data_IF_545842861134
#
_entry.id   IF_545842861134
#
_cell.length_a   1.000
_cell.length_b   1.000
_cell.length_c   1.000
_cell.angle_alpha   90.00
_cell.angle_beta   90.00
_cell.angle_gamma   90.00
#
_symmetry.space_group_name_H-M   'P 1'
#
loop_
_entity.id
_entity.type
_entity.pdbx_description
1 polymer ?
#
# COMPACT_ATOMS: atom_id res chain seq x y z
N UNK A 1 -2.53 -0.31 18.69
CA UNK A 1 -3.84 -0.37 17.54
C UNK A 1 -5.29 0.07 18.12
N UNK A 2 -6.00 -0.69 18.72
CA UNK A 2 -7.93 -0.57 18.91
C UNK A 2 -7.88 0.59 19.68
N UNK A 3 -6.93 1.51 20.65
CA UNK A 3 -7.15 3.06 21.10
C UNK A 3 -7.27 3.64 19.70
N UNK A 4 -6.57 3.91 19.49
CA UNK A 4 -6.31 4.77 18.23
C UNK A 4 -7.16 4.69 16.63
N UNK A 5 -7.69 3.53 16.68
CA UNK A 5 -8.98 3.49 15.93
C UNK A 5 -9.99 3.76 16.22
N UNK A 6 -10.27 3.39 17.66
CA UNK A 6 -11.80 3.95 18.78
C UNK A 6 -11.45 5.84 18.78
N UNK A 7 -10.59 6.66 19.03
CA UNK A 7 -10.00 8.32 18.64
C UNK A 7 -10.21 8.36 17.13
N UNK A 8 -10.04 7.80 15.70
CA UNK A 8 -10.66 8.30 14.89
C UNK A 8 -12.06 8.09 14.95
N UNK A 9 -12.68 7.15 14.79
CA UNK A 9 -13.89 6.80 14.87
C UNK A 9 -14.49 7.89 15.62
N UNK A 10 -14.42 8.19 17.12
CA UNK A 10 -14.86 9.07 17.71
C UNK A 10 -15.25 10.78 17.08
N UNK A 11 -13.52 11.37 16.59
CA UNK A 11 -13.35 12.29 15.99
C UNK A 11 -14.28 12.30 14.77
N UNK A 12 -14.44 11.09 14.12
CA UNK A 12 -15.74 10.97 12.49
C UNK A 12 -14.22 11.11 11.51
N UNK A 13 -13.43 11.15 11.95
CA UNK A 13 -12.00 11.31 10.96
C UNK A 13 -11.55 9.97 10.12
N UNK A 14 -11.09 10.22 9.43
CA UNK A 14 -10.09 8.56 8.86
C UNK A 14 -8.44 9.07 8.37
N UNK A 15 -7.66 8.33 8.85
CA UNK A 15 -6.04 8.00 8.27
C UNK A 15 -6.01 8.16 6.61
N UNK A 16 -5.57 9.37 5.91
CA UNK A 16 -5.81 9.36 4.06
C UNK A 16 -4.60 8.90 3.99
N UNK A 17 -3.58 8.92 4.41
CA UNK A 17 -2.59 7.54 3.90
C UNK A 17 -1.32 7.86 5.16
N UNK A 18 -0.77 6.39 4.74
CA UNK A 18 0.96 6.25 5.61
C UNK A 18 2.08 6.58 4.49
N UNK A 19 3.03 7.45 5.26
CA UNK A 19 4.20 7.69 4.45
C UNK A 19 5.18 7.31 5.04
N UNK A 20 6.28 5.70 5.10
CA UNK A 20 6.91 5.18 5.40
C UNK A 20 8.36 5.98 4.78
N UNK A 21 9.21 6.66 5.41
CA UNK A 21 10.24 7.22 4.77
C UNK A 21 11.80 6.26 5.12
N UNK A 22 11.89 5.31 4.16
CA UNK A 22 13.24 4.15 4.20
C UNK A 22 13.95 4.71 3.31
N UNK A 23 15.33 3.85 3.60
CA UNK A 23 16.54 3.87 2.56
C UNK A 23 16.53 2.76 1.26
N UNK A 24 15.31 2.27 0.58
CA UNK A 24 14.96 1.27 -0.17
C UNK A 24 15.65 0.94 -1.40
N UNK A 25 15.82 2.26 -1.87
CA UNK A 25 16.64 2.45 -3.24
C UNK A 25 18.13 3.13 -2.60
N UNK A 26 18.89 3.33 -1.19
CA UNK A 26 20.07 3.42 -1.28
C UNK A 26 21.21 2.28 -1.80
N UNK A 27 21.88 2.75 -2.81
CA UNK A 27 23.18 2.23 -2.51
C UNK A 27 23.92 0.91 -2.15
N UNK A 28 23.72 1.71 -0.48
CA UNK A 28 23.93 0.24 0.18
C UNK A 28 22.85 -0.75 0.52
N UNK A 29 24.06 -2.32 0.69
CA UNK A 29 22.82 -3.44 0.39
C UNK A 29 21.72 -3.38 1.88
N UNK A 30 23.08 -3.14 2.68
CA UNK A 30 22.22 -3.80 4.06
C UNK A 30 21.29 -3.08 4.82
N UNK A 31 21.52 -1.55 4.27
CA UNK A 31 20.79 -0.74 4.61
C UNK A 31 19.15 -0.66 3.90
N UNK A 32 19.54 -0.96 2.59
CA UNK A 32 18.43 -1.50 1.57
C UNK A 32 17.64 -2.94 2.34
N UNK A 33 18.47 -3.92 2.44
CA UNK A 33 17.79 -4.87 2.80
C UNK A 33 16.76 -5.03 4.26
N UNK A 34 17.18 -4.14 5.35
CA UNK A 34 17.07 -3.25 6.34
C UNK A 34 15.69 -2.52 6.06
N UNK A 35 16.04 -1.85 5.18
CA UNK A 35 14.85 -1.00 4.52
C UNK A 35 13.59 -1.76 3.81
N UNK A 36 13.61 -2.86 3.52
CA UNK A 36 12.92 -3.78 2.58
C UNK A 36 11.94 -4.36 3.88
N UNK A 37 12.84 -4.86 4.97
CA UNK A 37 12.00 -5.43 5.72
C UNK A 37 11.14 -4.66 6.73
N UNK A 38 11.81 -3.23 7.05
CA UNK A 38 10.58 -2.37 7.69
C UNK A 38 9.18 -1.80 7.10
N UNK A 39 9.68 -2.21 5.49
CA UNK A 39 8.55 -1.62 3.91
C UNK A 39 6.99 -2.82 4.81
N UNK A 40 7.95 -3.95 4.78
CA UNK A 40 6.79 -5.20 4.95
C UNK A 40 6.54 -5.33 6.40
N UNK A 41 7.06 -4.61 7.59
CA UNK A 41 5.97 -4.17 9.00
C UNK A 41 5.40 -2.76 8.72
N UNK A 42 5.53 -1.79 7.87
CA UNK A 42 4.64 -0.73 7.43
C UNK A 42 3.55 -1.45 6.92
N UNK A 43 3.24 -1.79 6.29
CA UNK A 43 2.44 -2.93 5.11
C UNK A 43 1.83 -3.39 5.99
N UNK A 44 1.93 -4.22 6.99
CA UNK A 44 0.83 -4.88 7.74
C UNK A 44 0.21 -4.11 9.20
N UNK A 45 1.56 -2.61 9.53
CA UNK A 45 0.37 -1.86 10.31
C UNK A 45 -0.47 -0.89 9.16
N UNK A 46 -0.12 -0.59 8.31
CA UNK A 46 -1.23 0.45 7.51
C UNK A 46 -2.26 -0.84 6.82
N UNK A 47 -1.97 -2.17 7.09
CA UNK A 47 -3.59 -2.80 6.54
C UNK A 47 -4.02 -3.03 7.79
N UNK A 48 -3.44 -3.47 9.57
CA UNK A 48 -4.18 -3.06 10.68
C UNK A 48 -4.47 -1.69 10.39
N UNK A 49 -4.31 -0.92 10.26
CA UNK A 49 -5.20 0.30 10.41
C UNK A 49 -6.13 1.01 9.45
N UNK A 50 -6.35 -0.64 8.52
CA UNK A 50 -7.64 -0.14 7.31
C UNK A 50 -7.30 0.82 6.72
N UNK A 51 -5.96 1.54 6.09
CA UNK A 51 -5.77 2.27 5.33
C UNK A 51 -5.23 1.87 4.05
N UNK A 52 -5.25 2.73 2.51
CA UNK A 52 -5.40 1.40 1.72
C UNK A 52 -4.45 2.11 1.11
N UNK A 53 -3.63 3.38 1.28
CA UNK A 53 -2.85 4.28 0.13
C UNK A 53 -1.63 4.19 1.23
N UNK A 54 -0.28 3.69 0.68
CA UNK A 54 1.07 4.09 1.07
C UNK A 54 1.78 5.18 0.30
N UNK A 55 2.21 6.14 0.67
CA UNK A 55 3.26 6.90 0.00
C UNK A 55 4.49 6.40 0.26
N UNK A 56 5.23 6.72 -1.03
CA UNK A 56 6.71 6.44 -0.74
C UNK A 56 7.41 6.93 -1.40
N UNK A 57 9.19 7.94 -1.03
CA UNK A 57 9.55 8.79 -1.51
C UNK A 57 10.79 7.97 -2.34
N UNK A 58 11.23 8.51 -3.51
CA UNK A 58 12.62 8.09 -4.22
C UNK A 58 13.76 8.05 -3.39
N UNK A 59 14.28 7.30 -2.08
CA UNK A 59 15.18 7.54 -1.08
C UNK A 59 16.08 6.79 -1.68
N UNK A 60 17.04 7.50 -2.92
CA UNK A 60 18.20 7.29 -4.05
C UNK A 60 19.41 8.05 -3.03
N UNK A 61 20.66 8.29 -4.17
CA UNK A 61 21.31 9.11 -3.80
C UNK A 61 21.91 10.06 -5.03
N UNK A 62 21.66 10.97 -5.00
CA UNK A 62 21.30 12.09 -6.17
C UNK A 62 23.35 11.70 -7.18
N UNK A 63 24.22 11.10 -6.22
CA UNK A 63 25.79 11.51 -6.79
C UNK A 63 25.92 9.88 -7.27
N UNK A 64 24.88 8.73 -6.71
CA UNK A 64 24.95 7.86 -7.28
C UNK A 64 23.35 7.22 -7.76
N UNK A 65 23.01 8.01 -8.54
CA UNK A 65 21.45 7.89 -9.58
C UNK A 65 21.34 6.40 -10.18
N UNK A 66 22.09 6.42 -11.16
CA UNK A 66 21.99 4.10 -11.29
C UNK A 66 22.12 3.61 -10.87
N UNK A 67 22.76 3.42 -9.70
CA UNK A 67 22.71 2.35 -8.37
C UNK A 67 21.76 2.76 -7.60
N UNK A 68 21.36 3.57 -7.16
CA UNK A 68 19.70 3.58 -6.49
C UNK A 68 18.84 3.49 -7.84
N UNK A 69 18.60 3.88 -8.62
CA UNK A 69 17.40 2.96 -9.58
C UNK A 69 17.56 1.64 -9.87
N UNK A 70 18.91 1.11 -9.86
CA UNK A 70 18.75 -0.26 -10.06
C UNK A 70 18.38 -1.21 -8.36
N UNK A 71 19.11 -0.57 -7.26
CA UNK A 71 18.40 -0.99 -5.86
C UNK A 71 16.97 -0.81 -5.88
N UNK A 72 16.05 0.26 -6.57
CA UNK A 72 14.83 0.60 -6.32
C UNK A 72 13.82 -0.46 -7.39
N UNK A 73 14.34 -0.94 -8.31
CA UNK A 73 13.59 -2.46 -9.20
C UNK A 73 14.26 -3.75 -8.75
N UNK A 74 15.58 -3.78 -7.79
CA UNK A 74 15.59 -4.75 -6.64
C UNK A 74 14.40 -5.00 -5.31
N UNK A 75 14.73 -3.75 -5.11
CA UNK A 75 13.48 -4.01 -3.89
C UNK A 75 11.71 -4.03 -3.97
N UNK A 76 11.31 -3.61 -6.07
CA UNK A 76 10.15 -3.75 -6.10
C UNK A 76 9.60 -5.40 -6.58
N UNK A 77 11.37 -5.97 -6.76
CA UNK A 77 11.00 -7.25 -7.20
C UNK A 77 10.85 -8.36 -5.78
N UNK A 78 9.69 -8.00 -4.74
CA UNK A 78 9.81 -9.04 -3.94
C UNK A 78 9.58 -10.71 -3.90
N UNK A 79 10.10 -11.53 -3.98
CA UNK A 79 9.87 -12.91 -4.35
C UNK A 79 8.68 -13.56 -3.40
N UNK A 80 7.91 -14.10 -4.18
CA UNK A 80 6.87 -15.10 -3.42
C UNK A 80 6.29 -14.93 -2.37
N UNK A 81 6.11 -13.20 -1.59
CA UNK A 81 4.96 -13.31 -0.71
C UNK A 81 3.65 -13.32 -1.04
N UNK A 82 3.59 -12.92 -2.29
CA UNK A 82 2.37 -13.00 -3.30
C UNK A 82 1.70 -14.48 -3.46
N UNK A 83 2.59 -15.60 -3.05
CA UNK A 83 2.15 -16.69 -3.30
C UNK A 83 1.47 -17.82 -1.78
N UNK A 84 2.77 -16.99 -1.16
CA UNK A 84 2.72 -18.37 0.62
C UNK A 84 1.30 -17.07 0.92
N UNK A 85 0.85 -16.24 1.02
CA UNK A 85 0.01 -15.31 2.11
C UNK A 85 -1.14 -14.94 1.77
N UNK A 86 -2.29 -15.55 1.48
CA UNK A 86 -3.62 -15.64 0.70
C UNK A 86 -4.16 -14.77 1.95
N UNK A 87 -4.00 -13.24 1.87
CA UNK A 87 -5.38 -12.29 2.77
C UNK A 87 -6.31 -13.15 2.57
N UNK A 88 -6.97 -13.82 3.88
CA UNK A 88 -8.38 -14.28 3.35
C UNK A 88 -9.22 -13.57 2.69
N UNK A 89 -9.80 -14.13 2.13
CA UNK A 89 -10.82 -13.63 1.10
C UNK A 89 -12.25 -12.81 1.56
N UNK A 90 -11.14 -11.50 1.11
CA UNK A 90 -12.91 -10.30 0.89
C UNK A 90 -13.53 -10.53 0.49
N UNK A 91 -14.85 -11.21 1.27
CA UNK A 91 -16.34 -11.28 0.44
C UNK A 91 -16.45 -10.19 -0.03
N UNK A 92 -16.23 -10.00 -1.28
CA UNK A 92 -17.10 -8.28 -2.11
C UNK A 92 -18.56 -8.73 -1.88
N UNK A 93 -18.73 -7.52 -1.25
CA UNK A 93 -20.68 -7.54 -1.44
C UNK A 93 -20.97 -7.63 -2.54
N UNK A 94 -21.92 -8.81 -2.48
CA UNK A 94 -22.30 -9.22 -3.91
C UNK A 94 -22.96 -8.11 -4.46
N UNK A 95 -22.23 -7.89 -6.01
CA UNK A 95 -22.65 -7.63 -7.39
C UNK A 95 -23.62 -8.26 -8.13
N UNK A 96 -24.79 -8.28 -7.33
CA UNK A 96 -25.79 -8.99 -8.85
C UNK A 96 -27.31 -8.54 -7.98
N UNK A 97 -27.43 -7.56 -8.48
CA UNK A 97 -29.12 -7.01 -8.64
C UNK A 97 -28.62 -6.01 -9.58
N UNK A 98 -29.06 -6.85 -11.25
CA UNK A 98 -29.64 -5.97 -12.90
C UNK A 98 -30.87 -5.19 -12.21
N UNK A 99 -31.15 -3.97 -12.37
CA UNK A 99 -32.75 -3.81 -12.74
C UNK A 99 -32.71 -3.78 -14.02
N UNK A 100 -33.98 -5.19 -13.93
CA UNK A 100 -34.70 -5.12 -15.82
C UNK A 100 -35.09 -3.84 -16.62
N UNK A 101 -34.43 -3.67 -17.53
CA UNK A 101 -34.94 -2.25 -18.57
C UNK A 101 -36.06 -1.57 -18.33
N UNK A 102 -36.58 -0.82 -18.15
CA UNK A 102 -38.38 -0.01 -18.42
C UNK A 102 -37.59 1.68 -18.95
N UNK A 103 -38.06 1.82 -20.53
CA UNK A 103 -38.34 3.28 -20.70
C UNK A 103 -37.89 4.55 -21.08
N UNK A 104 -37.86 4.88 -22.25
CA UNK A 104 -38.35 6.45 -22.80
C UNK A 104 -36.69 7.10 -22.45
N UNK A 105 -36.33 7.05 -24.30
CA UNK A 105 -36.02 8.65 -25.07
C UNK A 105 -34.97 9.81 -24.17
N UNK A 106 -33.76 9.88 -24.81
CA UNK A 106 -33.06 11.24 -24.99
C UNK A 106 -33.54 11.80 -26.68
N UNK A 107 -33.82 13.09 -26.51
CA UNK A 107 -33.15 13.94 -27.73
C UNK A 107 -32.50 14.19 -27.78
N UNK A 108 -31.96 14.74 -28.99
CA UNK A 108 -30.77 14.87 -29.30
C UNK A 108 -30.50 16.63 -28.66
#
# INVERSE_FOLDING_TARGET
MAAFKRELAAAEVSVASVLPLYKWSGPDEDERQAAVRYWKRAIEITVDLGVDVMNSEFNGRPEAAAASEAQFWRSGRWPRWASTGSPRSVSSPGRNARPTAAGSTWSR
#
